data_IF_415037003416
#
_entry.id   IF_415037003416
#
_cell.length_a   1.000
_cell.length_b   1.000
_cell.length_c   1.000
_cell.angle_alpha   90.00
_cell.angle_beta   90.00
_cell.angle_gamma   90.00
#
_symmetry.space_group_name_H-M   'P 1'
#
loop_
_entity.id
_entity.type
_entity.pdbx_description
1 polymer ?
#
# COMPACT_ATOMS: atom_id res chain seq x y z
N UNK A 1 -22.87 -9.41 37.75
CA UNK A 1 -21.84 -8.19 37.56
C UNK A 1 -20.39 -8.54 38.34
N UNK A 2 -20.55 -10.00 38.44
CA UNK A 2 -19.26 -10.78 38.91
C UNK A 2 -18.12 -11.24 37.72
N UNK A 3 -18.54 -10.62 36.45
CA UNK A 3 -17.54 -11.12 35.23
C UNK A 3 -16.76 -10.13 35.02
N UNK A 4 -16.72 -8.80 35.56
CA UNK A 4 -15.50 -7.39 35.33
C UNK A 4 -15.07 -7.42 35.81
N UNK A 5 -15.27 -7.59 37.50
CA UNK A 5 -14.39 -7.63 38.58
C UNK A 5 -13.10 -9.08 38.24
N UNK A 6 -13.40 -9.82 37.99
CA UNK A 6 -12.57 -10.82 37.88
C UNK A 6 -11.63 -10.76 36.37
N UNK A 7 -12.03 -10.02 35.77
CA UNK A 7 -11.09 -9.47 33.97
C UNK A 7 -10.11 -8.86 34.90
N UNK A 8 -10.63 -7.46 35.17
CA UNK A 8 -9.80 -6.46 35.98
C UNK A 8 -8.75 -7.15 36.86
N UNK A 9 -8.37 -8.22 37.60
CA UNK A 9 -8.13 -8.61 38.64
C UNK A 9 -6.94 -9.43 38.06
N UNK A 10 -7.17 -9.83 36.49
CA UNK A 10 -6.09 -11.08 35.76
C UNK A 10 -5.70 -9.77 34.55
N UNK A 11 -5.97 -8.71 34.65
CA UNK A 11 -5.06 -7.77 33.20
C UNK A 11 -4.06 -7.03 34.16
N UNK A 12 -4.51 -6.92 35.83
CA UNK A 12 -3.56 -6.06 36.38
C UNK A 12 -2.36 -7.03 37.11
N UNK A 13 -2.59 -8.38 37.29
CA UNK A 13 -1.35 -9.01 37.40
C UNK A 13 -0.79 -9.69 36.27
N UNK A 14 -1.13 -9.28 35.21
CA UNK A 14 -0.13 -9.92 33.52
C UNK A 14 1.18 -9.23 33.56
N UNK A 15 2.34 -10.08 33.54
CA UNK A 15 3.73 -9.55 33.85
C UNK A 15 3.56 -8.70 32.93
N UNK A 16 4.87 -7.51 33.24
CA UNK A 16 5.13 -6.56 32.23
C UNK A 16 5.88 -7.09 30.83
N UNK A 17 5.10 -6.90 29.78
CA UNK A 17 6.12 -7.70 28.29
C UNK A 17 7.82 -7.28 28.85
N UNK A 18 8.63 -8.62 28.45
CA UNK A 18 10.02 -8.11 28.67
C UNK A 18 10.15 -7.05 27.95
N UNK A 19 11.28 -6.17 28.36
CA UNK A 19 11.45 -4.83 27.27
C UNK A 19 11.96 -5.53 26.16
N UNK A 20 11.32 -4.98 24.67
CA UNK A 20 11.90 -5.32 23.54
C UNK A 20 13.33 -5.33 23.75
N UNK A 21 14.00 -6.24 22.79
CA UNK A 21 15.41 -6.40 23.05
C UNK A 21 15.88 -5.74 22.16
N UNK A 22 16.28 -4.50 22.85
CA UNK A 22 17.59 -3.47 21.97
C UNK A 22 16.40 -2.54 21.32
N UNK A 23 16.91 -1.28 21.64
CA UNK A 23 16.21 -0.27 20.75
C UNK A 23 16.19 -0.83 19.04
N UNK A 24 15.49 -0.39 18.05
CA UNK A 24 15.74 -0.49 16.52
C UNK A 24 16.87 0.19 16.03
N UNK A 25 18.14 -0.14 15.88
CA UNK A 25 19.36 0.03 15.23
C UNK A 25 18.92 0.86 13.90
N UNK A 26 19.27 2.28 14.06
CA UNK A 26 18.42 2.63 12.38
C UNK A 26 19.48 1.78 11.08
N UNK A 27 20.51 1.19 11.40
CA UNK A 27 21.20 0.03 10.50
C UNK A 27 20.90 -1.05 10.08
N UNK A 28 19.93 -1.58 10.48
CA UNK A 28 18.61 -2.27 10.18
C UNK A 28 17.73 -2.21 8.94
N UNK A 29 17.69 -0.49 9.13
CA UNK A 29 17.06 0.30 7.44
C UNK A 29 17.84 0.95 6.44
N UNK A 30 19.20 0.28 6.94
CA UNK A 30 20.55 0.73 5.51
C UNK A 30 20.97 -0.31 4.58
N UNK A 31 19.89 -0.39 3.69
CA UNK A 31 20.32 -1.12 2.94
C UNK A 31 21.32 -1.79 2.28
N UNK A 32 22.93 -1.13 2.80
CA UNK A 32 23.98 -1.55 2.53
C UNK A 32 24.39 -2.86 3.82
N UNK A 33 23.57 -2.46 4.82
CA UNK A 33 23.94 -3.34 6.07
C UNK A 33 23.42 -4.48 6.26
N UNK A 34 22.18 -4.84 5.70
CA UNK A 34 21.48 -6.22 5.08
C UNK A 34 22.07 -6.42 4.10
N UNK A 35 22.56 -8.13 4.34
CA UNK A 35 22.78 -9.10 3.29
C UNK A 35 21.57 -9.23 2.55
N UNK A 36 20.86 -8.34 1.85
CA UNK A 36 19.70 -8.41 0.80
C UNK A 36 20.93 -8.31 -0.37
N UNK A 37 21.38 -8.66 -1.28
CA UNK A 37 22.00 -8.71 -2.28
C UNK A 37 20.84 -7.36 -2.86
N UNK A 38 21.53 -6.44 -3.45
CA UNK A 38 20.76 -5.47 -4.07
C UNK A 38 20.64 -6.30 -5.69
N UNK A 39 19.58 -6.34 -6.74
CA UNK A 39 19.56 -7.45 -7.31
C UNK A 39 19.70 -6.76 -8.70
N UNK A 40 21.46 -6.75 -8.59
CA UNK A 40 22.58 -5.98 -9.73
C UNK A 40 22.02 -7.05 -11.06
N UNK A 41 21.11 -6.96 -11.92
CA UNK A 41 21.33 -7.06 -12.94
C UNK A 41 22.43 -6.55 -14.18
N UNK A 42 24.01 -7.01 -13.77
CA UNK A 42 24.73 -7.40 -14.94
C UNK A 42 24.69 -8.00 -15.96
N UNK A 43 23.54 -7.45 -16.77
CA UNK A 43 23.64 -8.33 -17.80
C UNK A 43 23.25 -7.15 -19.27
N UNK A 44 23.60 -7.49 -19.95
CA UNK A 44 23.47 -6.07 -20.70
C UNK A 44 22.52 -5.70 -21.45
N UNK A 45 21.91 -4.85 -21.38
CA UNK A 45 20.81 -4.55 -21.82
C UNK A 45 20.89 -3.14 -23.46
N UNK A 46 21.45 -5.10 -24.04
CA UNK A 46 21.52 -4.78 -24.92
C UNK A 46 21.32 -5.63 -26.21
N UNK A 47 19.47 -5.62 -26.24
CA UNK A 47 18.85 -6.35 -27.70
C UNK A 47 17.59 -5.12 -28.06
N UNK A 48 18.37 -4.56 -29.03
CA UNK A 48 18.22 -3.49 -30.40
C UNK A 48 16.59 -3.28 -30.17
N UNK A 49 16.80 -1.86 -30.18
CA UNK A 49 15.24 -1.52 -30.92
C UNK A 49 14.22 -0.37 -30.08
N UNK A 50 15.10 0.65 -29.45
CA UNK A 50 13.99 1.69 -28.97
C UNK A 50 14.34 1.91 -27.40
N UNK A 51 15.61 1.92 -26.65
CA UNK A 51 15.35 1.54 -25.25
C UNK A 51 15.56 2.34 -24.47
N UNK A 52 15.91 4.23 -25.38
CA UNK A 52 15.62 5.17 -24.15
C UNK A 52 14.93 6.42 -24.66
N UNK A 53 14.46 6.49 -25.88
CA UNK A 53 14.20 7.78 -26.07
C UNK A 53 12.20 7.61 -26.65
N UNK A 54 12.17 6.57 -26.64
CA UNK A 54 10.75 6.19 -27.32
C UNK A 54 10.25 5.98 -25.95
N UNK A 55 8.48 6.59 -25.81
CA UNK A 55 7.81 6.31 -25.10
C UNK A 55 7.50 5.20 -24.72
N UNK A 56 7.70 4.50 -23.24
CA UNK A 56 7.57 2.81 -23.04
C UNK A 56 6.08 2.52 -23.71
N UNK A 57 5.90 2.43 -24.71
CA UNK A 57 4.69 1.68 -25.01
C UNK A 57 4.64 0.32 -24.93
N UNK A 58 5.20 0.04 -24.47
CA UNK A 58 5.91 -1.84 -24.42
C UNK A 58 4.99 -2.13 -23.16
N UNK A 59 4.08 -3.52 -23.31
CA UNK A 59 3.22 -3.98 -22.31
C UNK A 59 4.45 -3.91 -20.78
N UNK A 60 3.49 -2.46 -19.99
CA UNK A 60 2.67 -2.58 -19.01
C UNK A 60 2.56 -4.09 -18.26
N UNK A 61 3.48 -4.49 -17.63
CA UNK A 61 3.33 -6.04 -17.26
C UNK A 61 2.20 -5.67 -15.85
N UNK A 62 1.27 -6.78 -15.54
CA UNK A 62 0.21 -6.76 -14.67
C UNK A 62 0.65 -5.84 -13.24
N UNK A 63 0.87 -4.86 -12.96
CA UNK A 63 1.04 -4.00 -11.80
C UNK A 63 0.21 -2.36 -12.32
N UNK A 64 -0.69 -2.72 -12.95
CA UNK A 64 -2.26 -2.10 -12.90
C UNK A 64 -2.86 -2.65 -11.96
N UNK A 65 -4.07 -1.46 -11.55
CA UNK A 65 -4.60 -2.01 -10.69
C UNK A 65 -5.58 -2.83 -11.39
N UNK A 66 -5.96 -4.18 -10.33
CA UNK A 66 -6.61 -5.04 -9.94
C UNK A 66 -8.34 -4.90 -10.51
N UNK A 67 -8.36 -5.62 -11.87
CA UNK A 67 -9.75 -5.45 -12.55
C UNK A 67 -10.48 -6.92 -11.65
N UNK A 68 -11.63 -6.30 -10.80
CA UNK A 68 -12.61 -7.15 -10.34
C UNK A 68 -13.56 -7.64 -12.00
N UNK A 69 -13.74 -9.07 -11.56
CA UNK A 69 -14.22 -10.12 -12.91
C UNK A 69 -15.78 -10.01 -12.52
N UNK A 70 -16.89 -9.85 -13.41
CA UNK A 70 -18.21 -9.59 -13.30
C UNK A 70 -18.98 -8.19 -12.90
N UNK A 71 -17.89 -7.38 -13.21
CA UNK A 71 -18.39 -6.02 -13.48
C UNK A 71 -19.51 -5.70 -14.19
N UNK A 72 -20.48 -4.83 -14.36
CA UNK A 72 -21.81 -4.57 -15.08
C UNK A 72 -20.77 -3.39 -16.25
N UNK A 73 -19.46 -3.12 -16.21
CA UNK A 73 -19.01 -2.14 -16.93
C UNK A 73 -17.27 -2.09 -16.76
N UNK A 74 -16.74 -1.34 -17.43
CA UNK A 74 -15.53 -1.02 -16.86
C UNK A 74 -14.85 -0.42 -15.64
N UNK A 75 -14.22 -1.06 -14.74
CA UNK A 75 -13.84 -0.44 -13.54
C UNK A 75 -13.39 1.37 -13.58
N UNK A 76 -14.44 1.96 -12.50
CA UNK A 76 -13.52 3.52 -13.09
C UNK A 76 -12.13 4.20 -12.64
N UNK A 77 -11.25 3.03 -11.89
CA UNK A 77 -10.19 3.95 -11.95
C UNK A 77 -9.25 3.19 -13.05
N UNK A 78 -9.86 2.47 -13.92
CA UNK A 78 -9.58 2.70 -15.33
C UNK A 78 -9.55 3.00 -16.46
N UNK A 79 -10.39 3.97 -16.09
CA UNK A 79 -10.38 5.10 -17.03
C UNK A 79 -9.37 6.94 -16.36
N UNK A 80 -9.25 7.54 -17.24
CA UNK A 80 -8.80 9.16 -16.81
C UNK A 80 -9.81 9.29 -16.01
N UNK A 81 -9.25 10.70 -14.62
CA UNK A 81 -10.14 11.38 -13.70
C UNK A 81 -11.21 12.15 -14.33
N UNK A 82 -10.97 12.54 -15.52
CA UNK A 82 -12.07 13.17 -16.24
C UNK A 82 -13.48 12.43 -16.73
N UNK A 83 -13.09 11.42 -16.56
CA UNK A 83 -13.91 10.10 -17.35
C UNK A 83 -14.66 8.99 -16.38
N UNK A 84 -14.06 9.56 -14.97
CA UNK A 84 -14.63 8.80 -13.78
C UNK A 84 -16.27 9.30 -13.80
N UNK A 85 -17.16 7.94 -13.38
CA UNK A 85 -18.73 8.23 -13.02
C UNK A 85 -19.43 8.68 -14.36
N UNK A 86 -19.03 8.44 -15.65
CA UNK A 86 -19.60 8.60 -16.38
C UNK A 86 -20.27 6.62 -16.66
N UNK A 87 -21.71 6.89 -17.52
CA UNK A 87 -22.02 5.85 -17.93
C UNK A 87 -21.61 4.81 -18.52
N UNK A 88 -22.08 3.59 -17.99
CA UNK A 88 -21.41 2.63 -18.10
C UNK A 88 -19.95 1.96 -17.83
N UNK A 89 -19.27 2.83 -16.85
CA UNK A 89 -18.15 2.28 -15.81
C UNK A 89 -18.85 1.88 -14.68
N UNK A 90 -18.03 0.80 -13.96
CA UNK A 90 -18.83 0.31 -12.81
C UNK A 90 -17.76 1.04 -11.58
N UNK A 91 -18.67 1.63 -10.88
CA UNK A 91 -17.78 2.38 -9.32
C UNK A 91 -17.33 1.23 -8.18
N UNK A 92 -16.43 0.99 -8.68
CA UNK A 92 -14.80 0.27 -8.00
C UNK A 92 -14.92 1.10 -6.61
N UNK A 93 -14.98 2.56 -6.36
CA UNK A 93 -14.20 3.42 -5.55
C UNK A 93 -15.26 3.03 -3.90
N UNK A 94 -15.08 2.57 -3.39
CA UNK A 94 -15.20 2.46 -1.97
C UNK A 94 -15.80 3.97 -1.66
N UNK A 95 -17.28 4.05 -0.59
CA UNK A 95 -17.65 4.55 0.34
C UNK A 95 -16.80 5.50 0.79
N UNK A 96 -16.61 6.58 0.21
CA UNK A 96 -15.44 8.05 1.12
C UNK A 96 -16.55 8.24 2.67
N UNK A 97 -15.30 7.60 3.38
CA UNK A 97 -16.05 8.02 4.65
C UNK A 97 -15.75 8.87 5.48
N UNK A 98 -15.10 10.02 4.58
CA UNK A 98 -14.03 11.37 5.15
C UNK A 98 -13.12 11.18 5.82
N UNK A 99 -12.50 12.05 6.62
CA UNK A 99 -11.66 12.21 7.50
C UNK A 99 -12.65 12.54 9.11
N UNK A 100 -12.50 11.98 9.90
CA UNK A 100 -13.00 11.91 11.05
C UNK A 100 -12.22 13.79 11.68
N UNK A 101 -13.33 14.35 11.84
CA UNK A 101 -13.14 15.81 11.42
C UNK A 101 -11.85 16.64 12.41
N UNK A 102 -10.91 15.72 13.47
CA UNK A 102 -9.92 16.23 14.00
C UNK A 102 -8.49 15.55 13.21
N UNK A 103 -8.64 14.83 11.71
CA UNK A 103 -7.99 14.31 11.12
C UNK A 103 -7.83 14.49 10.13
N UNK A 104 -8.68 15.61 9.05
CA UNK A 104 -8.78 16.21 7.94
C UNK A 104 -7.20 17.15 7.63
N UNK A 105 -6.12 16.45 6.52
CA UNK A 105 -5.32 16.95 6.07
C UNK A 105 -5.29 18.22 5.65
N UNK A 106 -6.26 18.33 4.98
CA UNK A 106 -6.76 19.76 4.73
C UNK A 106 -7.34 20.45 5.58
N UNK A 107 -7.26 20.55 6.49
CA UNK A 107 -7.22 21.79 7.34
C UNK A 107 -5.83 22.14 7.99
N UNK A 108 -4.58 21.96 7.62
CA UNK A 108 -3.93 22.22 8.08
C UNK A 108 -2.91 23.02 6.74
N UNK A 109 -3.23 24.55 6.73
CA UNK A 109 -3.03 25.59 6.03
C UNK A 109 -2.19 26.34 6.71
#
# INVERSE_FOLDING_TARGET
MLYCETIDERKANLPLPEQPPVASDFNSADERTVNVGAGRVESGISSGGGSLREPATGHAGSSGREAKDGLDGIPNDAVTRDQKNHSGLADTTNKDYGYPAKNDPSSKQ
#
